data_IF_289906911369
#
_entry.id   IF_289906911369
#
_cell.length_a   1.000
_cell.length_b   1.000
_cell.length_c   1.000
_cell.angle_alpha   90.00
_cell.angle_beta   90.00
_cell.angle_gamma   90.00
#
_symmetry.space_group_name_H-M   'P 1'
#
loop_
_entity.id
_entity.type
_entity.pdbx_description
1 polymer ?
#
# COMPACT_ATOMS: atom_id res chain seq x y z
N UNK A 1 15.65 14.04 -4.81
CA UNK A 1 14.99 13.96 -5.10
C UNK A 1 13.52 14.69 -4.43
N UNK A 2 12.55 15.06 -5.22
CA UNK A 2 11.76 16.51 -4.16
C UNK A 2 10.75 15.37 -3.54
N UNK A 3 9.76 16.03 -3.21
CA UNK A 3 8.45 15.22 -2.33
C UNK A 3 7.25 14.94 -3.71
N UNK A 4 7.57 15.99 -4.89
CA UNK A 4 6.49 15.55 -5.38
C UNK A 4 7.17 14.47 -6.51
N UNK A 5 8.40 14.26 -6.94
CA UNK A 5 8.89 13.27 -7.41
C UNK A 5 8.70 11.87 -6.93
N UNK A 6 9.05 11.99 -5.47
CA UNK A 6 8.53 10.65 -4.69
C UNK A 6 7.03 10.17 -4.60
N UNK A 7 6.55 10.94 -4.43
CA UNK A 7 5.13 11.15 -4.66
C UNK A 7 4.25 10.45 -5.83
N UNK A 8 5.37 11.02 -7.20
CA UNK A 8 4.70 10.38 -8.43
C UNK A 8 5.39 9.10 -8.78
N UNK A 9 6.51 8.69 -8.07
CA UNK A 9 7.20 7.43 -8.13
C UNK A 9 6.62 6.32 -7.39
N UNK A 10 6.09 6.89 -6.24
CA UNK A 10 5.27 6.03 -5.49
C UNK A 10 4.00 5.50 -6.28
N UNK A 11 3.14 6.28 -6.77
CA UNK A 11 1.86 6.48 -7.66
C UNK A 11 2.38 5.45 -8.72
N UNK A 12 3.55 5.31 -9.60
CA UNK A 12 3.41 4.43 -10.38
C UNK A 12 4.05 3.13 -10.65
N UNK A 13 4.91 2.80 -9.16
CA UNK A 13 5.62 1.69 -8.58
C UNK A 13 3.46 0.69 -8.06
N UNK A 14 3.06 1.25 -7.03
CA UNK A 14 1.42 0.87 -7.09
C UNK A 14 0.96 0.62 -7.92
N UNK A 15 0.64 1.51 -9.15
CA UNK A 15 -0.05 1.37 -10.57
C UNK A 15 0.45 -0.12 -10.67
N UNK A 16 1.78 -0.31 -11.27
CA UNK A 16 2.62 -1.51 -11.61
C UNK A 16 2.30 -2.90 -10.72
N UNK A 17 2.42 -2.92 -9.22
CA UNK A 17 2.18 -3.66 -8.35
C UNK A 17 0.91 -4.44 -8.62
N UNK A 18 -0.49 -3.57 -8.96
CA UNK A 18 -1.58 -3.42 -8.54
C UNK A 18 -2.06 -4.65 -10.09
N UNK A 19 -0.93 -4.84 -10.95
CA UNK A 19 -0.90 -6.12 -11.88
C UNK A 19 -0.87 -7.76 -11.57
N UNK A 20 0.05 -7.47 -10.35
CA UNK A 20 0.95 -8.59 -9.57
C UNK A 20 0.49 -9.24 -8.27
N UNK A 21 -0.81 -7.98 -7.16
CA UNK A 21 -0.63 -8.44 -6.46
C UNK A 21 -2.08 -8.10 -6.28
N UNK A 22 -2.91 -7.95 -4.96
CA UNK A 22 -4.02 -7.03 -4.81
C UNK A 22 -3.69 -5.70 -4.20
N UNK A 23 -4.70 -5.43 -4.63
CA UNK A 23 -4.58 -3.20 -4.38
C UNK A 23 -3.63 -3.02 -3.12
N UNK A 24 -4.15 -3.66 -2.14
CA UNK A 24 -4.22 -3.09 -0.58
C UNK A 24 -2.51 -3.46 -0.34
N UNK A 25 -1.97 -4.30 -0.90
CA UNK A 25 -0.25 -4.71 -0.90
C UNK A 25 0.41 -3.88 -2.09
N UNK A 26 0.01 -3.59 -3.21
CA UNK A 26 0.22 -2.94 -4.05
C UNK A 26 0.66 -1.22 -3.82
N UNK A 27 -0.44 -0.96 -3.09
CA UNK A 27 -0.10 0.23 -2.41
C UNK A 27 0.88 0.43 -1.12
N UNK A 28 0.76 -0.43 -0.47
CA UNK A 28 1.33 -0.39 0.88
C UNK A 28 2.54 -0.96 0.65
N UNK A 29 3.16 -1.89 -0.57
CA UNK A 29 4.17 -2.44 -0.90
C UNK A 29 4.74 -1.16 -1.70
N UNK A 30 4.33 -0.25 -2.51
CA UNK A 30 5.02 0.68 -2.98
C UNK A 30 5.59 2.16 -1.90
N UNK A 31 4.69 2.63 -1.36
CA UNK A 31 4.67 2.97 0.03
C UNK A 31 6.10 2.39 0.85
N UNK A 32 5.98 1.60 1.28
CA UNK A 32 7.15 1.19 1.98
C UNK A 32 8.54 0.60 1.00
N UNK A 33 8.15 0.77 -0.25
CA UNK A 33 10.08 1.19 -1.08
C UNK A 33 9.95 2.15 -1.05
N UNK A 34 9.23 3.08 -1.48
CA UNK A 34 9.95 4.38 -1.89
C UNK A 34 10.10 5.48 -0.24
N UNK A 35 8.77 5.25 0.75
CA UNK A 35 9.56 5.33 2.41
C UNK A 35 9.84 4.68 3.13
N UNK A 36 10.65 3.87 3.08
CA UNK A 36 11.34 3.03 3.94
C UNK A 36 10.77 2.33 4.93
N UNK A 37 9.28 2.28 4.69
CA UNK A 37 8.31 1.69 5.98
C UNK A 37 8.44 0.13 5.92
N UNK A 38 7.92 -0.01 7.22
CA UNK A 38 7.44 -0.97 7.68
C UNK A 38 8.18 -2.68 7.28
N UNK A 39 7.65 -3.65 6.84
CA UNK A 39 8.36 -5.21 6.82
C UNK A 39 7.47 -6.10 5.62
N UNK A 40 7.63 -7.03 6.18
CA UNK A 40 7.25 -8.38 5.11
C UNK A 40 6.00 -8.84 5.88
N UNK A 41 5.77 -8.51 7.13
CA UNK A 41 4.90 -8.77 8.01
C UNK A 41 3.43 -7.84 7.56
N UNK A 42 3.72 -6.63 7.72
CA UNK A 42 2.44 -5.39 7.00
C UNK A 42 2.46 -5.90 5.91
N UNK A 43 3.22 -5.82 4.70
CA UNK A 43 3.08 -6.45 3.63
C UNK A 43 1.46 -7.78 3.18
N UNK A 44 2.45 -9.00 3.98
CA UNK A 44 1.20 -10.21 4.19
C UNK A 44 0.11 -9.61 4.86
N UNK A 45 -0.26 -8.97 5.89
CA UNK A 45 -1.06 -8.89 6.69
C UNK A 45 -1.77 -7.63 5.13
N UNK A 46 -1.55 -7.31 4.63
CA UNK A 46 -2.34 -6.52 3.81
C UNK A 46 -3.00 -6.98 2.73
N UNK A 47 -2.82 -8.58 2.50
CA UNK A 47 -3.36 -9.17 1.49
C UNK A 47 -5.39 -9.27 1.76
N UNK A 48 -5.80 -9.85 3.11
CA UNK A 48 -6.80 -9.43 3.24
C UNK A 48 -7.83 -8.62 2.82
N UNK A 49 -7.00 -7.33 2.77
CA UNK A 49 -7.79 -6.05 2.54
C UNK A 49 -8.02 -5.55 0.91
N UNK A 50 -7.47 -6.74 -0.02
CA UNK A 50 -7.40 -6.28 -1.57
C UNK A 50 -9.34 -6.86 -1.72
N UNK A 51 -9.15 -6.37 -2.70
CA UNK A 51 -10.95 -6.11 -3.17
C UNK A 51 -11.80 -5.85 -2.38
N UNK A 52 -11.62 -5.23 -1.41
CA UNK A 52 -12.81 -5.21 0.36
C UNK A 52 -12.17 -5.70 0.87
N UNK A 53 -12.45 -5.76 2.22
CA UNK A 53 -12.25 -6.48 3.77
C UNK A 53 -12.83 -8.13 3.01
N UNK A 54 -12.03 -8.95 2.69
CA UNK A 54 -11.99 -10.29 2.41
C UNK A 54 -12.62 -10.45 1.13
N UNK A 55 -12.87 -9.81 0.00
CA UNK A 55 -13.45 -9.85 -0.95
C UNK A 55 -14.69 -9.17 -1.45
N UNK A 56 -15.47 -8.28 -0.09
CA UNK A 56 -16.67 -8.00 0.04
C UNK A 56 -16.90 -6.72 -0.55
N UNK A 57 -15.62 -6.23 -1.46
CA UNK A 57 -16.20 -4.85 -2.21
C UNK A 57 -16.77 -3.63 -1.22
N UNK A 58 -16.73 -3.50 -0.13
CA UNK A 58 -17.22 -2.47 0.67
C UNK A 58 -15.95 -1.24 0.94
N UNK A 59 -14.73 -1.37 0.72
CA UNK A 59 -14.08 -0.95 1.37
C UNK A 59 -13.02 -0.29 0.34
N UNK A 60 -11.99 0.32 -0.46
CA UNK A 60 -11.23 0.40 -1.28
C UNK A 60 -9.80 -0.08 -0.30
N UNK A 61 -9.45 -1.18 -1.34
CA UNK A 61 -8.04 -1.90 -0.37
C UNK A 61 -6.80 -1.07 -0.97
N UNK A 62 -6.75 -0.09 -1.86
CA UNK A 62 -5.90 0.38 -2.18
C UNK A 62 -5.74 1.52 -1.08
N UNK A 63 -7.00 2.04 -0.57
CA UNK A 63 -7.07 3.46 0.12
C UNK A 63 -6.41 2.72 1.61
N UNK A 64 -6.76 1.54 2.30
CA UNK A 64 -6.45 1.03 3.12
C UNK A 64 -5.01 0.26 3.60
N UNK A 65 -4.30 -0.01 2.12
CA UNK A 65 -2.79 -0.37 2.00
C UNK A 65 -1.94 1.37 2.24
N UNK A 66 -2.41 2.41 1.94
CA UNK A 66 -2.54 3.66 2.38
C UNK A 66 -2.54 3.68 3.76
N UNK A 67 -3.49 3.77 4.37
CA UNK A 67 -3.48 4.33 5.89
C UNK A 67 -2.91 3.12 6.61
N UNK A 68 -2.23 1.69 6.49
CA UNK A 68 -1.52 1.17 7.10
C UNK A 68 -0.34 1.25 7.16
N UNK A 69 0.42 2.21 5.79
CA UNK A 69 1.66 2.47 5.86
C UNK A 69 2.07 3.87 6.51
N UNK A 70 0.33 4.38 7.02
CA UNK A 70 0.46 5.51 7.90
C UNK A 70 0.36 5.41 9.40
N UNK A 71 -0.18 4.47 9.22
CA UNK A 71 -0.44 3.29 11.02
C UNK A 71 1.51 2.95 11.48
N UNK A 72 1.99 2.11 10.53
CA UNK A 72 3.49 2.00 10.07
C UNK A 72 4.24 3.37 10.93
N UNK A 73 4.04 4.56 9.85
CA UNK A 73 5.15 5.39 9.82
C UNK A 73 4.58 6.00 11.37
N UNK A 74 3.57 6.00 12.19
CA UNK A 74 3.17 7.13 12.95
C UNK A 74 1.64 6.59 13.74
N UNK A 75 1.97 5.39 13.85
CA UNK A 75 0.74 4.52 14.96
C UNK A 75 0.80 4.56 16.23
N UNK A 76 0.03 4.65 16.97
CA UNK A 76 0.13 4.40 18.61
C UNK A 76 0.69 3.68 18.85
#
# INVERSE_FOLDING_TARGET
MTDEETIAAAGRTALENDKLSGCSQAVLGALQQHLGLGGADAFKAATVLSGGVARRGETCGALLGALMALGVACGR
#
